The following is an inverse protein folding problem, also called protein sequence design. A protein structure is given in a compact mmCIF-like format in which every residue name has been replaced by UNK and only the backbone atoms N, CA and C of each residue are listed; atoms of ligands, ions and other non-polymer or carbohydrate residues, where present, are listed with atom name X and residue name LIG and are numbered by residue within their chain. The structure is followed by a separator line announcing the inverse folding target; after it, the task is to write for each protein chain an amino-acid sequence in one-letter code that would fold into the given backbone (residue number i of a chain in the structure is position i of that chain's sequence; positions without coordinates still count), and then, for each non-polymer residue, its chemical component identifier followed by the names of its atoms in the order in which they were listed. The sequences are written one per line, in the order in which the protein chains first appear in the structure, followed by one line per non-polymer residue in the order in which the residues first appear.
data_IF_001033751456
#
_entry.id   IF_001033751456
#
_cell.length_a   1.000
_cell.length_b   1.000
_cell.length_c   1.000
_cell.angle_alpha   90.00
_cell.angle_beta   90.00
_cell.angle_gamma   90.00
#
_symmetry.space_group_name_H-M   'P 1'
#
loop_
_entity.id
_entity.type
_entity.pdbx_description
1 polymer ?
#
# COMPACT_ATOMS: atom_id res chain seq x y z
N UNK A 1 81.19 19.91 1.27
CA UNK A 1 80.31 18.69 1.06
C UNK A 1 78.77 19.11 1.23
N UNK A 2 78.63 19.78 0.14
CA UNK A 2 76.68 19.99 0.60
C UNK A 2 75.98 18.90 -0.18
N UNK A 3 75.19 18.23 0.83
CA UNK A 3 74.34 16.63 0.37
C UNK A 3 72.80 17.47 0.35
N UNK A 4 72.81 17.66 -1.51
CA UNK A 4 71.37 18.24 -1.67
C UNK A 4 70.74 16.94 -1.28
N UNK A 5 69.52 16.99 -0.64
CA UNK A 5 68.60 15.99 -0.56
C UNK A 5 67.38 16.17 -1.50
N UNK A 6 67.30 15.57 -2.36
CA UNK A 6 65.91 15.60 -3.66
C UNK A 6 64.88 14.81 -2.53
N UNK A 7 63.94 15.23 -2.00
CA UNK A 7 62.75 15.39 -2.04
C UNK A 7 61.59 15.17 -3.01
N UNK A 8 61.42 13.95 -3.56
CA UNK A 8 60.58 13.62 -4.53
C UNK A 8 59.41 13.37 -3.86
N UNK A 9 58.23 14.54 -4.23
CA UNK A 9 56.87 13.94 -3.87
C UNK A 9 56.42 13.37 -4.51
N UNK A 10 55.41 11.94 -4.22
CA UNK A 10 54.73 11.29 -5.02
C UNK A 10 53.34 11.48 -4.62
N UNK A 11 52.84 11.66 -5.50
CA UNK A 11 51.47 12.29 -5.09
C UNK A 11 50.38 11.47 -4.98
N UNK A 12 49.99 11.25 -3.80
CA UNK A 12 48.81 10.67 -3.27
C UNK A 12 47.46 10.66 -4.35
N UNK A 13 47.51 9.48 -4.60
CA UNK A 13 46.40 8.66 -5.14
C UNK A 13 45.39 8.84 -4.04
N UNK A 14 44.25 10.11 -4.26
CA UNK A 14 43.07 10.15 -3.89
C UNK A 14 42.41 8.77 -3.91
N UNK A 15 42.33 7.19 -2.96
CA UNK A 15 42.32 6.84 -2.25
C UNK A 15 40.49 6.70 -2.02
N UNK A 16 40.11 6.41 -3.20
CA UNK A 16 38.62 5.70 -2.62
C UNK A 16 38.32 5.49 -1.66
N UNK A 17 37.27 6.10 -0.85
CA UNK A 17 37.15 5.21 0.35
C UNK A 17 36.32 3.94 0.55
N UNK A 18 36.85 3.05 1.17
CA UNK A 18 36.60 1.92 1.24
C UNK A 18 34.81 1.21 0.95
N UNK A 19 34.72 0.92 0.71
CA UNK A 19 32.53 0.63 0.68
C UNK A 19 33.04 0.09 1.88
N UNK A 20 31.65 1.31 2.52
CA UNK A 20 31.25 0.76 3.80
C UNK A 20 30.38 -0.48 3.82
N UNK A 21 30.74 -1.17 5.04
CA UNK A 21 29.53 -2.62 5.40
C UNK A 21 28.00 -2.13 4.93
N UNK A 22 27.64 -0.53 5.11
CA UNK A 22 26.22 -0.75 4.49
C UNK A 22 26.17 -0.34 3.42
N UNK A 23 26.83 -0.26 2.46
CA UNK A 23 26.92 -0.87 0.89
C UNK A 23 26.45 -2.18 0.93
N UNK A 24 27.49 -3.06 1.33
CA UNK A 24 27.70 -4.74 1.48
C UNK A 24 25.74 -5.34 2.06
N UNK A 25 25.16 -4.29 2.84
CA UNK A 25 23.94 -5.05 3.42
C UNK A 25 22.95 -4.50 2.53
N UNK A 26 23.22 -3.46 1.71
CA UNK A 26 22.30 -2.87 0.44
C UNK A 26 21.48 -1.52 1.21
N UNK A 27 21.63 -1.41 2.34
CA UNK A 27 21.26 0.08 3.14
C UNK A 27 22.24 1.21 2.73
N UNK A 28 21.39 1.75 1.45
CA UNK A 28 21.77 3.03 0.78
C UNK A 28 22.58 3.88 1.48
N UNK A 29 23.57 4.41 0.75
CA UNK A 29 24.75 5.23 1.51
C UNK A 29 23.98 6.38 1.34
N UNK A 30 23.16 6.35 0.51
CA UNK A 30 22.35 7.67 0.26
C UNK A 30 21.81 8.03 1.59
N UNK A 31 21.70 8.05 2.55
CA UNK A 31 21.10 8.49 3.61
C UNK A 31 22.12 9.32 4.32
N UNK A 32 23.61 9.63 4.02
CA UNK A 32 24.45 10.14 4.48
C UNK A 32 24.77 11.25 3.91
N UNK A 33 24.37 11.56 2.42
CA UNK A 33 24.72 12.51 1.76
C UNK A 33 24.68 13.91 1.75
N UNK A 34 25.66 15.02 1.84
CA UNK A 34 25.49 16.24 2.38
C UNK A 34 24.91 17.51 1.57
N UNK A 35 24.09 16.52 0.10
CA UNK A 35 23.54 16.81 -0.96
C UNK A 35 21.82 17.19 0.01
N UNK A 36 21.20 18.48 -0.49
CA UNK A 36 19.72 18.72 0.53
C UNK A 36 18.98 17.57 -0.39
N UNK A 37 18.62 17.86 -1.73
CA UNK A 37 18.11 16.45 -2.67
C UNK A 37 18.31 15.40 -2.41
N UNK A 38 19.65 14.60 -2.38
CA UNK A 38 19.70 13.47 -2.06
C UNK A 38 18.98 13.21 -0.62
N UNK A 39 19.24 14.11 0.52
CA UNK A 39 18.59 13.73 1.47
C UNK A 39 17.26 14.05 2.10
N UNK A 40 16.49 14.67 1.11
CA UNK A 40 15.26 15.22 1.13
C UNK A 40 15.01 13.51 0.20
N UNK A 41 15.35 13.24 -0.55
CA UNK A 41 14.77 11.67 -2.14
C UNK A 41 14.78 10.85 -0.69
N UNK A 42 16.08 10.39 0.34
CA UNK A 42 16.37 9.47 1.33
C UNK A 42 15.07 9.46 1.85
N UNK A 43 15.19 10.98 2.66
CA UNK A 43 13.60 10.91 4.02
C UNK A 43 12.96 10.44 2.85
N UNK A 44 12.17 10.73 1.85
CA UNK A 44 11.05 10.39 1.23
C UNK A 44 10.98 8.85 1.13
N UNK A 45 11.90 8.26 0.60
CA UNK A 45 12.42 6.75 0.39
C UNK A 45 11.75 5.81 1.79
N UNK A 46 12.71 6.53 2.84
CA UNK A 46 12.48 5.76 4.16
C UNK A 46 11.01 5.89 4.55
N UNK A 47 10.53 6.99 4.51
CA UNK A 47 8.86 7.19 4.94
C UNK A 47 8.00 5.94 4.10
N UNK A 48 8.26 6.05 2.69
CA UNK A 48 7.55 5.02 1.77
C UNK A 48 7.62 3.50 2.26
N UNK A 49 8.89 3.26 2.59
CA UNK A 49 9.62 2.28 2.87
C UNK A 49 8.98 1.50 4.62
N UNK A 50 8.77 2.37 5.16
CA UNK A 50 7.74 2.25 6.71
C UNK A 50 6.39 2.00 6.37
N UNK A 51 5.85 2.91 5.11
CA UNK A 51 4.30 2.57 5.03
C UNK A 51 4.21 0.62 4.51
N UNK A 52 5.44 0.64 3.55
CA UNK A 52 4.98 -0.85 3.03
C UNK A 52 5.63 -1.81 4.28
N UNK A 53 6.06 -1.85 5.53
CA UNK A 53 6.31 -2.25 6.35
C UNK A 53 5.50 -2.87 7.20
N UNK A 54 4.56 -1.57 7.82
CA UNK A 54 3.19 -1.17 8.20
C UNK A 54 2.40 -2.39 7.47
N UNK A 55 2.04 -2.15 5.95
CA UNK A 55 1.25 -2.68 5.51
C UNK A 55 0.98 -4.93 5.58
N UNK A 56 2.49 -4.93 5.37
CA UNK A 56 2.91 -6.30 4.98
C UNK A 56 2.71 -6.53 6.95
N UNK A 57 3.15 -6.11 7.86
CA UNK A 57 3.04 -6.33 9.07
C UNK A 57 1.10 -6.65 9.34
N UNK A 58 0.32 -5.84 8.65
CA UNK A 58 -0.96 -5.83 9.28
C UNK A 58 -1.72 -7.15 7.89
N UNK A 59 -1.28 -7.41 7.12
CA UNK A 59 -1.17 -8.80 6.14
C UNK A 59 -0.52 -9.90 6.89
N UNK A 60 0.14 -9.90 7.56
CA UNK A 60 0.21 -10.99 8.85
C UNK A 60 -0.39 -11.31 9.91
N UNK A 61 -0.72 -9.47 10.43
CA UNK A 61 -2.16 -9.69 11.84
C UNK A 61 -2.97 -10.58 10.83
N UNK A 62 -3.79 -10.14 9.84
CA UNK A 62 -4.98 -10.66 8.96
C UNK A 62 -4.55 -12.22 9.24
N UNK A 63 -3.63 -12.68 9.05
CA UNK A 63 -3.24 -14.51 8.69
C UNK A 63 -3.43 -15.48 9.83
N UNK A 64 -3.06 -14.36 11.19
CA UNK A 64 -3.15 -14.94 12.71
C UNK A 64 -4.48 -15.11 12.73
N UNK A 65 -5.27 -13.70 12.46
CA UNK A 65 -6.19 -13.69 13.17
C UNK A 65 -6.64 -13.27 14.62
N UNK A 66 -8.06 -12.78 15.13
CA UNK A 66 -8.18 -12.67 16.12
C UNK A 66 -8.39 -14.17 17.23
N UNK A 67 -7.32 -14.44 17.40
CA UNK A 67 -7.69 -16.43 18.15
C UNK A 67 -7.34 -16.14 19.72
N UNK A 68 -7.95 -16.90 20.88
CA UNK A 68 -7.55 -16.89 21.99
C UNK A 68 -6.03 -16.96 22.60
N UNK A 69 -5.52 -17.62 21.15
CA UNK A 69 -3.92 -17.17 21.18
C UNK A 69 -3.35 -16.31 20.91
N UNK A 70 -3.84 -15.21 20.17
CA UNK A 70 -3.37 -14.33 19.65
C UNK A 70 -4.31 -13.15 20.03
N UNK A 71 -4.07 -12.78 21.50
CA UNK A 71 -5.18 -11.65 21.64
C UNK A 71 -4.76 -10.40 21.34
N UNK A 72 -3.80 -9.59 21.04
CA UNK A 72 -3.19 -8.90 21.14
C UNK A 72 -3.45 -8.16 18.98
N UNK A 73 -3.67 -9.19 18.51
CA UNK A 73 -4.21 -8.68 16.98
C UNK A 73 -4.93 -7.93 16.81
N UNK A 74 -5.88 -8.12 18.14
CA UNK A 74 -7.60 -7.16 17.65
C UNK A 74 -6.99 -5.49 17.86
N UNK A 75 -6.83 -5.20 19.15
CA UNK A 75 -5.79 -3.79 19.69
C UNK A 75 -5.16 -3.47 18.34
N UNK A 76 -4.28 -4.99 17.99
CA UNK A 76 -2.99 -3.87 16.59
C UNK A 76 -3.79 -3.45 15.62
N UNK A 77 -4.61 -4.07 14.85
CA UNK A 77 -5.36 -3.59 14.31
C UNK A 77 -6.44 -2.43 14.20
N UNK A 78 -7.06 -2.31 15.57
CA UNK A 78 -7.75 -0.98 16.12
C UNK A 78 -7.10 0.11 16.15
N UNK A 79 -5.62 0.38 16.81
CA UNK A 79 -4.40 0.99 16.51
C UNK A 79 -3.87 1.79 14.91
N UNK A 80 -3.88 0.24 13.79
CA UNK A 80 -3.66 0.68 13.17
C UNK A 80 -4.68 1.37 12.33
N UNK A 81 -6.19 1.55 12.53
CA UNK A 81 -7.31 2.15 11.76
C UNK A 81 -7.04 3.56 12.36
N UNK A 82 -6.40 4.24 12.90
CA UNK A 82 -6.14 5.28 13.45
C UNK A 82 -4.66 6.00 12.83
N UNK A 83 -3.85 5.30 12.11
CA UNK A 83 -2.31 5.44 11.46
C UNK A 83 -3.03 7.04 10.67
N UNK A 84 -2.09 7.52 10.63
CA UNK A 84 -2.04 8.66 9.67
C UNK A 84 -1.81 8.65 8.38
N UNK A 85 -1.67 7.51 7.39
CA UNK A 85 -0.98 7.52 6.38
C UNK A 85 -2.37 6.76 5.96
N UNK A 86 -3.28 6.99 5.31
CA UNK A 86 -4.29 6.65 4.93
C UNK A 86 -4.20 5.51 4.39
N UNK A 87 -3.13 4.54 3.63
CA UNK A 87 -2.88 3.46 3.11
C UNK A 87 -1.92 2.20 3.53
N UNK A 88 -1.96 2.39 5.16
CA UNK A 88 -1.97 1.80 6.56
C UNK A 88 -3.29 1.96 6.90
N UNK A 89 -4.23 3.01 7.07
CA UNK A 89 -5.81 2.53 7.49
C UNK A 89 -6.65 1.46 6.69
N UNK A 90 -6.18 1.74 5.43
CA UNK A 90 -7.03 1.02 4.30
C UNK A 90 -6.59 -0.29 4.49
N UNK A 91 -5.06 -0.75 4.78
CA UNK A 91 -4.65 -1.80 4.48
C UNK A 91 -5.28 -2.66 6.66
N UNK A 92 -5.41 -1.97 7.15
CA UNK A 92 -5.58 -2.11 8.61
C UNK A 92 -7.37 -2.82 8.86
N UNK A 93 -7.77 -1.77 7.82
CA UNK A 93 -9.17 -2.07 7.65
C UNK A 93 -9.86 -3.65 6.59
N UNK A 94 -8.44 -3.08 5.77
CA UNK A 94 -8.54 -4.68 4.66
C UNK A 94 -8.29 -5.71 5.52
N UNK A 95 -7.71 -5.67 6.68
CA UNK A 95 -6.62 -7.05 7.32
C UNK A 95 -7.99 -7.06 8.48
N UNK A 96 -9.30 -6.66 8.39
CA UNK A 96 -10.28 -6.80 9.25
C UNK A 96 -11.27 -7.52 8.16
N UNK A 97 -11.31 -7.02 7.21
CA UNK A 97 -12.18 -8.10 6.07
C UNK A 97 -11.88 -9.19 6.12
N UNK A 98 -10.59 -9.29 5.69
CA UNK A 98 -9.71 -10.70 5.45
C UNK A 98 -10.30 -11.88 6.39
N UNK A 99 -10.08 -11.39 7.80
CA UNK A 99 -10.11 -11.81 8.55
C UNK A 99 -11.99 -12.20 9.27
N UNK A 100 -12.67 -11.55 8.65
CA UNK A 100 -14.17 -11.75 9.13
C UNK A 100 -14.72 -12.23 7.38
N UNK A 101 -13.88 -12.11 7.07
CA UNK A 101 -14.26 -13.20 5.42
C UNK A 101 -14.78 -14.88 5.56
N UNK A 102 -14.13 -14.72 6.60
CA UNK A 102 -14.34 -16.31 7.05
C UNK A 102 -15.94 -16.95 7.34
N UNK A 103 -16.31 -15.77 7.70
CA UNK A 103 -17.99 -16.15 7.76
C UNK A 103 -18.77 -16.10 6.60
N UNK A 104 -18.72 -15.72 5.71
CA UNK A 104 -19.01 -14.75 4.69
C UNK A 104 -19.29 -16.22 3.78
N UNK A 105 -20.29 -16.43 2.99
CA UNK A 105 -20.41 -17.10 2.08
C UNK A 105 -19.43 -17.36 1.02
N UNK A 106 -19.49 -18.13 -0.35
CA UNK A 106 -18.22 -18.17 -1.36
C UNK A 106 -19.23 -16.48 -2.14
N UNK A 107 -20.92 -16.43 -2.33
CA UNK A 107 -20.98 -15.53 -3.06
C UNK A 107 -20.94 -13.88 -2.49
N UNK A 108 -20.66 -13.89 -1.10
CA UNK A 108 -20.95 -13.08 -0.38
C UNK A 108 -19.32 -12.39 -0.68
N UNK A 109 -18.37 -13.54 -0.54
CA UNK A 109 -16.88 -13.32 -0.69
C UNK A 109 -16.79 -13.07 -1.93
N UNK A 110 -17.29 -13.29 -3.13
CA UNK A 110 -17.37 -12.80 -4.45
C UNK A 110 -17.77 -11.74 -4.68
N UNK A 111 -18.56 -10.97 -3.74
CA UNK A 111 -19.68 -10.12 -3.72
C UNK A 111 -18.59 -8.71 -3.62
N UNK A 112 -17.97 -9.08 -2.47
CA UNK A 112 -17.23 -8.41 -1.50
C UNK A 112 -15.68 -8.13 -2.49
N UNK A 113 -15.11 -8.72 -2.91
CA UNK A 113 -14.10 -8.64 -4.16
C UNK A 113 -14.53 -7.74 -5.02
N UNK A 114 -15.72 -8.16 -5.48
CA UNK A 114 -15.91 -6.90 -6.55
C UNK A 114 -16.11 -5.48 -6.43
N UNK A 115 -16.91 -5.27 -5.21
CA UNK A 115 -17.04 -4.06 -4.61
C UNK A 115 -15.39 -3.70 -4.11
N UNK A 116 -14.16 -3.96 -3.93
CA UNK A 116 -13.36 -3.75 -3.88
C UNK A 116 -12.31 -3.30 -4.95
N UNK A 117 -13.16 -3.51 -6.00
CA UNK A 117 -12.88 -2.86 -7.63
C UNK A 117 -11.91 -3.57 -8.12
N UNK A 118 -11.55 -3.73 -9.65
CA UNK A 118 -10.99 -4.36 -10.36
C UNK A 118 -9.70 -3.88 -10.03
N UNK A 119 -8.80 -2.74 -9.77
CA UNK A 119 -7.85 -1.84 -9.22
C UNK A 119 -7.07 -3.31 -8.71
N UNK A 120 -7.56 -3.16 -7.38
CA UNK A 120 -7.05 -4.45 -6.20
C UNK A 120 -6.76 -5.91 -7.31
N UNK A 121 -7.87 -6.30 -7.53
CA UNK A 121 -7.76 -7.52 -8.05
C UNK A 121 -6.51 -7.50 -9.53
N UNK A 122 -6.45 -6.81 -10.15
CA UNK A 122 -5.40 -6.71 -11.31
C UNK A 122 -4.13 -6.49 -10.46
N UNK A 123 -4.02 -6.03 -9.25
CA UNK A 123 -2.96 -5.66 -8.62
C UNK A 123 -2.37 -6.95 -8.29
N UNK A 124 -3.55 -7.56 -7.37
CA UNK A 124 -3.26 -8.97 -6.81
C UNK A 124 -2.74 -10.24 -7.84
N UNK A 125 -3.32 -9.94 -8.99
CA UNK A 125 -3.78 -10.60 -9.71
C UNK A 125 -1.71 -10.46 -10.59
N UNK A 126 -1.41 -9.26 -10.52
CA UNK A 126 0.09 -9.02 -11.15
C UNK A 126 1.02 -9.60 -10.29
N UNK A 127 0.73 -9.31 -9.04
CA UNK A 127 1.45 -9.69 -7.55
C UNK A 127 1.55 -11.93 -7.88
N UNK A 128 0.42 -11.90 -7.82
CA UNK A 128 0.57 -13.17 -7.94
C UNK A 128 1.08 -14.09 -9.30
N UNK A 129 1.13 -13.82 -10.48
CA UNK A 129 1.98 -13.81 -11.91
C UNK A 129 3.67 -13.78 -11.89
N UNK A 130 4.11 -12.47 -11.17
CA UNK A 130 5.07 -12.50 -10.36
C UNK A 130 5.48 -13.17 -9.44
N UNK A 131 4.88 -13.48 -8.56
CA UNK A 131 5.65 -14.88 -7.58
C UNK A 131 5.43 -15.93 -8.46
N UNK A 132 4.33 -16.48 -8.52
CA UNK A 132 4.39 -17.59 -9.84
C UNK A 132 5.83 -17.83 -10.76
N UNK A 133 6.11 -16.49 -11.35
CA UNK A 133 7.15 -16.75 -12.52
C UNK A 133 8.34 -16.61 -11.52
N UNK A 134 9.05 -16.38 -10.41
CA UNK A 134 9.97 -16.45 -9.54
C UNK A 134 9.65 -17.68 -9.06
N UNK A 135 9.02 -18.65 -8.45
CA UNK A 135 8.63 -19.90 -8.10
C UNK A 135 8.89 -20.79 -9.13
N UNK A 136 8.54 -20.70 -10.05
CA UNK A 136 8.97 -21.24 -11.70
C UNK A 136 10.43 -21.41 -12.10
N UNK A 137 11.08 -19.77 -11.61
CA UNK A 137 12.50 -20.03 -11.99
C UNK A 137 13.43 -20.73 -11.04
N UNK A 138 12.71 -20.62 -9.61
CA UNK A 138 13.42 -21.00 -8.81
C UNK A 138 13.30 -23.15 -9.07
N UNK A 139 12.01 -23.25 -9.00
CA UNK A 139 12.12 -24.91 -9.55
C UNK A 139 12.54 -25.36 -10.93
N UNK A 140 12.65 -24.47 -11.84
CA UNK A 140 13.52 -25.14 -13.23
C UNK A 140 15.36 -24.94 -12.85
N UNK A 141 15.72 -24.14 -11.80
CA UNK A 141 17.08 -23.60 -12.30
C UNK A 141 18.20 -23.42 -10.58
N UNK A 142 16.67 -24.18 -9.96
CA UNK A 142 17.23 -24.66 -8.42
C UNK A 142 16.95 -23.48 -7.96
N UNK A 143 17.34 -22.62 -6.66
CA UNK A 143 17.87 -21.71 -5.81
C UNK A 143 18.82 -21.00 -6.02
N UNK A 144 19.24 -20.04 -7.05
CA UNK A 144 20.19 -19.81 -7.69
C UNK A 144 20.42 -18.38 -7.39
N UNK A 145 21.94 -17.63 -6.94
CA UNK A 145 21.96 -16.86 -6.51
C UNK A 145 21.92 -15.20 -7.97
N UNK A 146 21.05 -14.35 -6.91
CA UNK A 146 20.14 -13.51 -8.05
C UNK A 146 21.22 -12.50 -9.59
N UNK A 147 22.18 -12.67 -9.91
CA UNK A 147 22.97 -11.66 -10.66
C UNK A 147 22.53 -11.75 -11.92
N UNK A 148 22.44 -12.98 -12.54
CA UNK A 148 22.29 -12.69 -13.86
C UNK A 148 21.39 -13.66 -14.71
N UNK A 149 20.19 -13.02 -14.72
CA UNK A 149 19.42 -13.85 -16.00
C UNK A 149 18.65 -12.97 -16.84
N UNK A 150 18.48 -12.94 -18.28
CA UNK A 150 17.66 -12.35 -19.47
C UNK A 150 16.41 -13.31 -19.40
N UNK A 151 15.52 -12.79 -18.88
CA UNK A 151 14.22 -14.16 -18.75
C UNK A 151 13.24 -13.52 -19.44
N UNK A 152 13.38 -13.05 -20.79
CA UNK A 152 12.05 -12.74 -21.64
C UNK A 152 11.78 -13.83 -22.39
N UNK A 153 12.67 -14.40 -23.17
CA UNK A 153 12.31 -15.04 -24.06
C UNK A 153 11.23 -17.05 -23.52
N UNK A 154 11.57 -17.50 -21.90
CA UNK A 154 10.85 -18.57 -21.25
C UNK A 154 9.90 -18.14 -20.95
N UNK A 155 9.15 -17.03 -21.01
CA UNK A 155 8.12 -16.18 -20.01
C UNK A 155 6.66 -16.93 -20.60
N UNK A 156 6.40 -17.15 -21.94
CA UNK A 156 5.85 -17.33 -23.20
C UNK A 156 5.30 -18.79 -23.06
N UNK A 157 6.19 -19.58 -23.02
CA UNK A 157 6.30 -21.06 -22.81
C UNK A 157 5.27 -20.91 -21.38
N UNK A 158 6.02 -20.81 -20.27
CA UNK A 158 5.61 -21.11 -19.32
C UNK A 158 3.94 -20.40 -18.84
N UNK A 159 3.45 -19.91 -19.55
CA UNK A 159 2.47 -19.47 -19.67
C UNK A 159 0.86 -20.47 -19.88
N UNK A 160 1.51 -21.41 -21.10
CA UNK A 160 0.48 -22.36 -21.25
C UNK A 160 0.19 -23.39 -20.44
N UNK A 161 2.03 -23.47 -19.91
CA UNK A 161 2.09 -24.63 -18.39
C UNK A 161 1.22 -24.49 -17.73
N UNK A 162 0.89 -23.27 -17.25
CA UNK A 162 0.29 -22.41 -15.72
C UNK A 162 -1.29 -22.81 -16.53
N UNK A 163 -2.19 -22.90 -17.20
CA UNK A 163 -3.26 -22.80 -18.09
C UNK A 163 -3.46 -24.39 -17.49
N UNK A 164 -2.96 -25.46 -17.56
CA UNK A 164 -3.01 -26.60 -17.49
C UNK A 164 -3.12 -26.88 -15.94
N UNK A 165 -2.62 -26.79 -15.18
CA UNK A 165 -2.38 -26.77 -13.69
C UNK A 165 -3.42 -26.45 -12.77
N UNK A 166 -4.34 -25.74 -12.86
CA UNK A 166 -5.31 -24.67 -12.39
C UNK A 166 -6.60 -25.51 -11.88
N UNK A 167 -6.47 -26.80 -12.29
CA UNK A 167 -8.29 -27.05 -11.84
C UNK A 167 -7.26 -28.45 -11.22
N UNK A 168 -7.09 -28.42 -9.87
CA UNK A 168 -7.07 -29.85 -9.06
C UNK A 168 -6.35 -29.49 -7.64
N UNK A 169 -7.12 -29.08 -6.56
CA UNK A 169 -6.38 -29.61 -5.41
C UNK A 169 -7.45 -29.76 -4.54
N UNK A 170 -7.26 -31.11 -4.12
CA UNK A 170 -8.33 -31.69 -3.06
C UNK A 170 -8.32 -31.09 -1.37
N UNK A 171 -9.50 -30.68 -1.11
CA UNK A 171 -9.39 -30.73 0.52
C UNK A 171 -8.87 -31.45 1.59
N UNK A 172 -8.06 -31.73 2.04
CA UNK A 172 -7.70 -32.01 3.52
C UNK A 172 -8.38 -32.21 4.51
N UNK A 173 -8.52 -33.07 5.09
CA UNK A 173 -9.69 -33.12 6.66
C UNK A 173 -9.00 -33.06 7.40
N UNK A 174 -9.29 -32.18 8.08
CA UNK A 174 -8.60 -31.40 9.80
C UNK A 174 -9.32 -31.81 10.51
N UNK A 175 -9.49 -32.74 11.80
CA UNK A 175 -9.97 -32.95 12.89
C UNK A 175 -9.77 -32.19 13.94
N UNK A 176 -10.66 -31.03 14.77
CA UNK A 176 -11.14 -30.67 15.51
C UNK A 176 -11.70 -29.26 15.02
N UNK A 177 -13.09 -29.64 15.37
CA UNK A 177 -14.32 -28.81 14.53
C UNK A 177 -15.31 -28.38 15.57
N UNK A 178 -15.26 -28.63 16.93
CA UNK A 178 -16.46 -28.69 17.93
C UNK A 178 -16.27 -27.42 18.68
N UNK A 179 -15.54 -26.90 19.27
CA UNK A 179 -15.67 -25.65 19.64
C UNK A 179 -15.40 -24.43 18.93
N UNK A 180 -15.88 -23.91 17.84
CA UNK A 180 -16.10 -22.83 17.72
C UNK A 180 -17.51 -22.55 16.69
N UNK A 181 -18.55 -21.95 17.04
CA UNK A 181 -19.65 -22.05 16.41
C UNK A 181 -19.33 -20.61 15.02
N UNK A 182 -18.02 -20.30 14.72
CA UNK A 182 -17.85 -19.95 13.49
C UNK A 182 -16.26 -20.48 13.25
N UNK A 183 -16.20 -21.59 12.43
CA UNK A 183 -15.28 -22.92 11.82
C UNK A 183 -14.08 -21.82 11.61
N UNK A 184 -12.81 -22.76 12.05
CA UNK A 184 -11.22 -22.70 11.64
C UNK A 184 -10.15 -22.16 13.03
N UNK A 185 -10.69 -21.84 13.97
CA UNK A 185 -10.37 -21.11 15.16
C UNK A 185 -9.24 -19.91 15.06
N UNK A 186 -9.65 -20.02 13.75
CA UNK A 186 -9.33 -17.88 14.08
C UNK A 186 -10.69 -17.51 13.96
N UNK A 187 -10.71 -16.75 15.10
CA UNK A 187 -11.87 -16.32 15.21
C UNK A 187 -11.74 -14.86 14.80
N UNK A 188 -13.29 -14.50 14.58
CA UNK A 188 -13.06 -13.61 13.41
C UNK A 188 -12.87 -12.51 14.28
N UNK A 189 -12.11 -11.18 13.86
CA UNK A 189 -11.55 -9.65 14.12
C UNK A 189 -13.11 -9.12 14.08
N UNK A 190 -14.20 -9.45 14.97
CA UNK A 190 -15.21 -9.14 15.06
C UNK A 190 -15.97 -8.22 16.19
N UNK A 191 -15.09 -8.11 17.77
CA UNK A 191 -15.51 -7.66 18.73
C UNK A 191 -16.28 -6.59 18.52
N UNK A 192 -16.87 -5.97 19.59
CA UNK A 192 -17.78 -5.27 19.38
C UNK A 192 -16.78 -3.41 19.69
N UNK A 193 -16.21 -3.64 19.77
CA UNK A 193 -15.01 -2.43 19.64
C UNK A 193 -13.96 -2.18 18.39
N UNK A 194 -14.23 -3.31 17.56
CA UNK A 194 -14.00 -3.65 16.40
C UNK A 194 -14.82 -2.89 15.93
N UNK A 195 -15.91 -3.32 15.83
CA UNK A 195 -17.24 -2.88 15.06
C UNK A 195 -17.56 -1.42 15.33
N UNK A 196 -17.50 -1.15 16.49
CA UNK A 196 -17.79 0.58 17.09
C UNK A 196 -16.81 1.19 16.20
N UNK A 197 -15.44 0.82 15.81
CA UNK A 197 -14.44 1.51 15.19
C UNK A 197 -14.56 1.48 13.40
N UNK A 198 -15.39 0.85 12.97
CA UNK A 198 -15.30 0.51 11.62
C UNK A 198 -16.81 1.28 11.42
N UNK A 199 -17.73 1.51 12.05
CA UNK A 199 -18.39 1.99 12.15
C UNK A 199 -18.70 4.22 11.99
N UNK A 200 -17.31 4.09 12.71
CA UNK A 200 -17.33 5.61 13.35
C UNK A 200 -16.29 5.99 11.77
N UNK A 201 -15.25 4.64 11.09
CA UNK A 201 -14.48 4.70 9.97
C UNK A 201 -15.56 5.11 8.71
N UNK A 202 -16.59 4.44 8.55
CA UNK A 202 -17.71 4.26 7.57
C UNK A 202 -18.66 5.28 8.09
N UNK A 203 -18.98 5.78 8.53
CA UNK A 203 -19.95 6.70 9.39
C UNK A 203 -20.13 8.23 9.98
N UNK A 204 -19.02 7.66 10.48
CA UNK A 204 -18.50 9.06 11.64
C UNK A 204 -18.90 10.27 10.77
N UNK A 205 -19.36 11.23 11.22
CA UNK A 205 -19.14 12.81 10.82
C UNK A 205 -19.12 14.02 11.76
N UNK A 206 -18.35 14.59 11.69
CA UNK A 206 -18.47 15.62 13.00
C UNK A 206 -19.36 16.99 13.03
N UNK A 207 -19.47 17.42 13.31
CA UNK A 207 -20.61 18.81 13.60
C UNK A 207 -21.03 19.97 12.28
N UNK A 208 -20.09 19.37 11.25
CA UNK A 208 -20.30 20.21 9.94
C UNK A 208 -20.87 19.14 9.14
N UNK A 209 -21.33 18.24 9.56
CA UNK A 209 -21.95 16.95 8.70
C UNK A 209 -20.78 16.38 8.20
N UNK A 210 -19.45 16.65 8.26
CA UNK A 210 -18.78 15.99 7.09
C UNK A 210 -18.14 14.73 7.31
N UNK A 211 -17.47 13.96 6.77
CA UNK A 211 -17.06 12.27 7.08
C UNK A 211 -15.52 12.67 8.15
N UNK A 212 -15.69 11.74 8.72
CA UNK A 212 -14.45 11.95 10.24
C UNK A 212 -13.15 11.19 8.78
N UNK A 213 -13.19 9.94 8.50
CA UNK A 213 -12.78 9.53 7.60
C UNK A 213 -13.16 10.28 6.49
N UNK A 214 -11.55 11.39 5.64
CA UNK A 214 -11.16 11.89 4.24
C UNK A 214 -10.96 10.84 3.20
N UNK A 215 -10.52 9.90 3.17
CA UNK A 215 -10.59 8.56 2.59
C UNK A 215 -12.30 8.04 1.89
N UNK A 216 -12.88 8.39 1.05
CA UNK A 216 -13.78 7.33 0.37
C UNK A 216 -13.07 5.59 0.34
N UNK A 217 -12.31 5.65 -0.16
CA UNK A 217 -11.43 4.17 -0.39
C UNK A 217 -11.76 3.07 1.05
N UNK A 218 -11.12 4.32 2.00
CA UNK A 218 -11.35 3.45 3.88
C UNK A 218 -12.82 3.03 3.84
N UNK A 219 -13.75 4.33 3.88
CA UNK A 219 -14.90 3.92 4.18
C UNK A 219 -15.53 3.06 3.21
N UNK A 220 -15.28 2.57 1.93
CA UNK A 220 -16.35 1.78 1.59
C UNK A 220 -15.62 0.38 2.34
N UNK A 221 -14.32 0.22 2.26
CA UNK A 221 -13.75 -1.08 3.07
C UNK A 221 -14.85 -1.20 4.15
N UNK A 222 -14.93 0.04 5.18
CA UNK A 222 -14.68 -0.02 6.68
C UNK A 222 -16.61 -0.91 6.47
N UNK A 223 -17.34 -0.24 5.46
CA UNK A 223 -18.52 -0.73 5.29
C UNK A 223 -18.88 -2.30 5.07
N UNK A 224 -17.76 -2.65 3.70
CA UNK A 224 -17.69 -4.27 3.54
C UNK A 224 -17.58 -5.10 4.95
N UNK A 225 -16.30 -4.27 5.38
CA UNK A 225 -15.93 -5.33 6.78
C UNK A 225 -17.06 -5.06 7.78
N UNK A 226 -17.91 -4.23 8.28
CA UNK A 226 -18.94 -4.39 8.91
C UNK A 226 -20.29 -5.24 8.83
N UNK A 227 -20.26 -5.54 7.33
CA UNK A 227 -21.09 -6.83 6.58
C UNK A 227 -20.54 -7.87 6.66
N UNK A 228 -19.57 -8.00 6.27
CA UNK A 228 -18.69 -9.09 6.63
C UNK A 228 -18.19 -9.84 8.51
N UNK A 229 -18.70 -8.76 9.29
CA UNK A 229 -18.68 -9.21 10.42
C UNK A 229 -20.04 -9.31 11.27
N UNK A 230 -21.17 -9.04 10.42
CA UNK A 230 -22.66 -9.10 10.35
C UNK A 230 -23.01 -10.74 10.53
N UNK A 231 -22.20 -11.18 9.40
CA UNK A 231 -22.31 -12.58 9.10
C UNK A 231 -21.75 -13.43 10.30
N UNK A 232 -20.25 -13.09 10.73
CA UNK A 232 -20.28 -13.77 11.73
C UNK A 232 -21.17 -14.05 13.42
N UNK A 233 -21.39 -12.96 13.14
CA UNK A 233 -22.35 -13.13 14.74
C UNK A 233 -23.35 -14.05 14.79
N UNK A 234 -23.99 -14.87 13.71
CA UNK A 234 -24.67 -16.35 13.40
C UNK A 234 -26.03 -15.52 14.41
N UNK A 235 -26.10 -14.34 13.68
CA UNK A 235 -27.53 -13.67 13.37
C UNK A 235 -28.08 -14.10 12.35
N UNK A 236 -29.08 -15.18 12.48
CA UNK A 236 -30.05 -15.63 11.39
C UNK A 236 -30.79 -14.34 10.94
N UNK A 237 -30.47 -13.72 10.00
CA UNK A 237 -31.16 -12.13 9.42
C UNK A 237 -32.32 -12.97 9.05
N UNK A 238 -33.27 -13.22 10.29
CA UNK A 238 -34.67 -12.99 9.71
C UNK A 238 -34.69 -11.96 8.67
N UNK A 239 -35.50 -12.45 7.05
CA UNK A 239 -35.61 -12.09 5.80
C UNK A 239 -34.86 -10.79 5.72
N UNK A 240 -33.78 -10.41 4.80
CA UNK A 240 -33.83 -8.71 4.94
C UNK A 240 -34.99 -8.26 4.83
N UNK A 241 -35.03 -7.36 5.51
CA UNK A 241 -36.20 -6.15 5.47
C UNK A 241 -35.72 -5.55 4.78
N UNK A 242 -35.90 -5.17 3.42
CA UNK A 242 -35.52 -3.94 2.48
C UNK A 242 -36.41 -2.88 3.17
N UNK A 243 -36.23 -2.23 3.84
CA UNK A 243 -35.76 -0.90 3.80
C UNK A 243 -35.14 -0.39 2.79
N UNK A 244 -35.86 0.14 2.25
CA UNK A 244 -35.70 0.90 0.36
C UNK A 244 -35.05 2.40 1.39
N UNK A 245 -34.02 2.12 2.07
CA UNK A 245 -33.27 3.72 2.05
C UNK A 245 -32.56 3.26 0.75
N UNK A 246 -32.95 3.40 -0.14
CA UNK A 246 -32.41 4.75 -1.44
C UNK A 246 -31.92 4.98 -0.82
N UNK A 247 -30.59 5.30 -1.04
CA UNK A 247 -29.69 6.64 -0.22
C UNK A 247 -30.58 7.48 -0.97
N UNK A 248 -31.69 8.31 -0.45
CA UNK A 248 -32.21 9.41 -0.97
C UNK A 248 -30.70 10.55 -0.07
N UNK A 249 -30.38 10.56 -1.52
CA UNK A 249 -29.25 12.40 -1.53
C UNK A 249 -30.73 13.15 -1.19
N UNK A 250 -29.73 14.06 0.38
CA UNK A 250 -31.21 14.75 0.47
C UNK A 250 -31.44 15.67 -0.23
N UNK A 251 -33.05 15.60 -0.55
CA UNK A 251 -33.63 16.58 -1.67
C UNK A 251 -33.03 17.35 -2.03
N UNK A 252 -32.59 18.27 -3.21
CA UNK A 252 -31.42 18.91 -3.66
C UNK A 252 -32.85 19.95 -3.77
N UNK A 253 -32.49 20.57 -2.35
CA UNK A 253 -33.00 21.90 -2.13
C UNK A 253 -32.99 22.86 -2.74
N UNK A 254 -33.56 22.98 -4.44
CA UNK A 254 -33.36 24.16 -5.00
C UNK A 254 -33.17 25.29 -4.49
N UNK A 255 -31.71 25.40 -4.85
CA UNK A 255 -30.88 26.53 -4.07
C UNK A 255 -30.77 27.51 -5.19
N UNK A 256 -32.18 28.19 -5.02
CA UNK A 256 -32.81 29.54 -5.83
C UNK A 256 -31.79 29.93 -6.08
N UNK A 257 -30.98 30.29 -7.09
CA UNK A 257 -30.11 31.22 -7.53
C UNK A 257 -30.70 32.27 -7.24
N UNK A 258 -30.25 33.41 -5.99
CA UNK A 258 -30.36 34.68 -6.57
C UNK A 258 -30.52 34.87 -7.77
N UNK A 259 -31.64 35.57 -8.47
CA UNK A 259 -31.67 36.20 -9.60
C UNK A 259 -30.72 37.52 -9.47
N UNK A 260 -29.42 37.85 -9.91
CA UNK A 260 -28.64 38.80 -9.66
C UNK A 260 -27.17 38.70 -9.13
N UNK A 261 -26.22 37.74 -9.32
CA UNK A 261 -25.64 37.73 -9.14
C UNK A 261 -24.65 37.82 -10.20
N UNK A 262 -24.25 38.86 -10.77
CA UNK A 262 -23.34 39.00 -12.22
C UNK A 262 -21.77 38.54 -11.22
N UNK A 263 -20.88 38.36 -12.19
CA UNK A 263 -19.81 37.38 -12.40
C UNK A 263 -18.43 37.96 -11.59
N UNK A 264 -18.34 38.06 -10.23
CA UNK A 264 -17.37 38.22 -9.65
C UNK A 264 -16.70 36.51 -9.50
N UNK A 265 -15.55 36.61 -10.49
CA UNK A 265 -14.28 35.20 -10.56
C UNK A 265 -14.11 35.35 -9.50
N UNK A 266 -14.16 34.19 -8.70
CA UNK A 266 -13.20 33.56 -7.66
C UNK A 266 -12.26 32.28 -9.26
N UNK A 267 -11.05 33.53 -9.25
CA UNK A 267 -9.96 32.87 -9.69
C UNK A 267 -9.66 31.98 -8.44
N UNK A 268 -9.56 30.28 -9.30
CA UNK A 268 -9.19 29.33 -8.33
C UNK A 268 -7.60 29.96 -8.64
N UNK A 269 -6.76 30.18 -7.52
CA UNK A 269 -5.02 30.49 -7.32
C UNK A 269 -4.80 28.80 -6.91
N UNK A 270 -4.53 28.29 -8.89
CA UNK A 270 -3.99 27.33 -8.97
C UNK A 270 -2.35 28.06 -8.73
N UNK A 271 -1.63 27.94 -7.80
CA UNK A 271 -0.41 28.15 -7.45
C UNK A 271 0.52 27.31 -8.75
N UNK A 272 0.47 28.38 -9.75
CA UNK A 272 1.33 27.54 -10.82
C UNK A 272 2.76 27.97 -10.05
N UNK A 273 3.39 26.82 -10.09
CA UNK A 273 4.77 26.34 -9.53
C UNK A 273 5.37 26.95 -10.42
N UNK A 274 6.10 28.06 -11.08
CA UNK A 274 7.23 28.71 -11.63
C UNK A 274 8.05 27.58 -11.96
N UNK A 275 8.43 26.64 -12.93
CA UNK A 275 9.84 26.17 -13.46
C UNK A 275 10.35 27.10 -13.43
N UNK A 276 11.75 27.83 -13.05
CA UNK A 276 12.79 28.58 -12.80
C UNK A 276 13.40 28.22 -14.40
N UNK A 277 12.77 29.54 -15.34
CA UNK A 277 13.64 29.59 -16.62
C UNK A 277 15.16 29.49 -16.66
N UNK A 278 15.46 28.14 -16.91
CA UNK A 278 17.17 27.65 -17.20
C UNK A 278 17.44 28.73 -18.29
N UNK A 279 18.41 29.70 -17.42
CA UNK A 279 19.69 30.70 -18.28
C UNK A 279 19.86 29.44 -19.27
N UNK A 280 19.95 30.05 -20.42
CA UNK A 280 20.29 29.18 -21.49
C UNK A 280 22.31 29.57 -21.36
N UNK A 281 22.90 28.97 -21.43
CA UNK A 281 24.72 29.46 -21.39
C UNK A 281 25.10 30.21 -22.43
N UNK A 282 25.13 31.37 -21.84
CA UNK A 282 25.96 32.66 -23.02
C UNK A 282 26.96 31.83 -23.56
N UNK A 283 26.77 32.23 -24.88
CA UNK A 283 27.95 31.83 -25.88
C UNK A 283 28.98 32.82 -25.68
N UNK A 284 30.24 32.17 -25.15
CA UNK A 284 31.72 33.15 -25.29
C UNK A 284 31.78 33.62 -26.50
N UNK A 285 31.99 34.86 -26.93
CA UNK A 285 32.38 36.03 -27.74
C UNK A 285 33.80 35.88 -27.85
N UNK A 286 34.71 35.38 -28.73
CA UNK A 286 35.98 35.82 -29.23
C UNK A 286 36.39 37.30 -28.66
N UNK A 287 37.71 37.13 -27.88
CA UNK A 287 38.83 38.16 -27.47
C UNK A 287 38.87 38.78 -29.33
N UNK A 288 39.21 40.12 -29.08
CA UNK A 288 40.21 40.66 -30.09
C UNK A 288 41.41 40.63 -30.12
N UNK A 289 42.25 40.60 -30.78
CA UNK A 289 43.54 40.10 -31.15
C UNK A 289 44.43 42.18 -30.39
N UNK A 290 45.27 42.19 -30.12
CA UNK A 290 46.01 43.16 -29.79
C UNK A 290 46.85 43.03 -30.30
N UNK A 291 47.67 44.10 -31.37
CA UNK A 291 48.37 44.57 -32.23
C UNK A 291 48.51 45.82 -32.94
N UNK A 292 49.20 46.36 -32.66
CA UNK A 292 50.97 46.46 -32.44
C UNK A 292 51.45 47.36 -31.41
#
# INVERSE_FOLDING_TARGET
MFVLKLCLAVPLHAQEPPPTIWQSLGIGADQYSDNPAIKAAAKAKAAKHEICKKKRALEYLARMGCTPGHPEVGPALIAAMGDPDEPVRYAAVKAVLTTAGECQSPEQKRSARKALGCVESCHDWKKKCEQAVCDFIDRIFGKAPPKERKCKEHLEECCEILKSKLTGKTPCPDPTKEDCPCGNGQGPCCSPDMKKKLEELAYGRDENGCFLETSERVRTVAELALQACASCAGERFGRPRYSNIVRELPPVLERELPPGAEADACVSNRAVIAVPESKQPEKNQPTPADEP
#
